data_IF_339660569142
#
_entry.id   IF_339660569142
#
_cell.length_a   1.000
_cell.length_b   1.000
_cell.length_c   1.000
_cell.angle_alpha   90.00
_cell.angle_beta   90.00
_cell.angle_gamma   90.00
#
_symmetry.space_group_name_H-M   'P 1'
#
loop_
_entity.id
_entity.type
_entity.pdbx_description
1 polymer ?
#
# COMPACT_ATOMS: atom_id res chain seq x y z
N UNK A 1 12.08 -0.43 4.59
CA UNK A 1 11.31 0.34 6.40
C UNK A 1 11.65 -0.98 7.33
N UNK A 2 12.35 -1.26 8.66
CA UNK A 2 12.21 -2.86 9.09
C UNK A 2 10.94 -3.50 9.34
N UNK A 3 9.94 -2.65 9.68
CA UNK A 3 8.93 -2.89 10.30
C UNK A 3 7.84 -4.17 9.38
N UNK A 4 8.47 -4.47 8.62
CA UNK A 4 8.23 -6.09 8.01
C UNK A 4 7.93 -7.25 8.64
N UNK A 5 8.89 -7.49 9.39
CA UNK A 5 9.28 -8.68 10.19
C UNK A 5 7.83 -8.20 11.54
N UNK A 6 7.49 -9.30 12.58
CA UNK A 6 6.90 -10.05 13.35
C UNK A 6 7.03 -8.89 14.47
N UNK A 7 8.56 -9.08 14.71
CA UNK A 7 9.03 -8.48 16.32
C UNK A 7 9.53 -7.36 15.80
N UNK A 8 9.49 -6.31 15.02
CA UNK A 8 9.50 -4.79 14.87
C UNK A 8 8.69 -4.57 14.72
N UNK A 9 8.82 -2.85 15.22
CA UNK A 9 8.03 -2.14 16.77
C UNK A 9 6.60 -1.37 15.50
N UNK A 10 6.58 -2.08 14.42
CA UNK A 10 5.95 -1.42 13.34
C UNK A 10 5.03 -2.19 12.81
N UNK A 11 5.01 -3.44 12.46
CA UNK A 11 4.16 -4.57 12.60
C UNK A 11 3.20 -4.41 13.15
N UNK A 12 3.47 -4.57 14.59
CA UNK A 12 1.67 -4.25 15.54
C UNK A 12 0.96 -3.42 15.52
N UNK A 13 1.70 -1.77 14.89
CA UNK A 13 0.90 -0.62 15.03
C UNK A 13 0.41 -0.93 13.22
N UNK A 14 0.91 -0.98 12.37
CA UNK A 14 0.45 -1.65 10.90
C UNK A 14 -0.40 -2.67 10.96
N UNK A 15 -0.89 -3.77 11.94
CA UNK A 15 -1.71 -4.76 12.01
C UNK A 15 -3.23 -4.00 12.87
N UNK A 16 -2.64 -3.39 13.81
CA UNK A 16 -3.56 -2.07 14.26
C UNK A 16 -4.17 -1.72 14.00
N UNK A 17 -3.78 -0.94 12.77
CA UNK A 17 -4.07 0.80 12.12
C UNK A 17 -5.22 -0.15 11.22
N UNK A 18 -4.77 -1.53 10.76
CA UNK A 18 -5.85 -2.48 9.38
C UNK A 18 -7.11 -2.67 9.82
N UNK A 19 -6.72 -3.24 11.32
CA UNK A 19 -8.02 -3.76 12.14
C UNK A 19 -8.67 -2.39 12.26
N UNK A 20 -8.48 -1.27 12.53
CA UNK A 20 -8.89 -0.34 13.47
C UNK A 20 -10.05 0.17 12.14
N UNK A 21 -9.02 0.29 11.10
CA UNK A 21 -9.79 0.94 9.26
C UNK A 21 -10.95 0.32 9.00
N UNK A 22 -10.82 -1.30 9.18
CA UNK A 22 -12.01 -2.15 9.15
C UNK A 22 -12.90 -2.15 9.91
N UNK A 23 -13.34 -1.93 11.27
CA UNK A 23 -14.37 -1.46 11.93
C UNK A 23 -14.86 0.03 11.72
N UNK A 24 -13.77 0.49 11.47
CA UNK A 24 -14.47 2.27 11.10
C UNK A 24 -14.78 2.39 9.81
N UNK A 25 -15.14 1.02 8.81
CA UNK A 25 -15.65 1.26 7.74
C UNK A 25 -14.53 2.17 6.80
N UNK A 26 -14.15 2.39 6.69
CA UNK A 26 -12.68 3.67 6.38
C UNK A 26 -11.70 2.95 5.67
N UNK A 27 -10.87 3.40 4.45
CA UNK A 27 -9.82 2.68 3.69
C UNK A 27 -8.63 3.11 3.86
N UNK A 28 -7.91 2.11 3.99
CA UNK A 28 -6.55 1.89 4.92
C UNK A 28 -5.15 2.23 3.74
N UNK A 29 -4.69 3.55 3.50
CA UNK A 29 -3.52 3.30 2.23
C UNK A 29 -1.85 2.55 2.96
N UNK A 30 -1.45 1.64 2.85
CA UNK A 30 0.10 1.87 3.29
C UNK A 30 1.03 2.66 2.37
N UNK A 31 1.95 3.24 3.24
CA UNK A 31 2.56 4.20 2.67
C UNK A 31 4.11 4.47 2.52
N UNK A 32 5.05 4.18 1.61
CA UNK A 32 6.10 3.78 2.07
C UNK A 32 7.16 2.65 1.59
N UNK A 33 6.42 1.83 1.12
CA UNK A 33 6.55 0.76 0.57
C UNK A 33 7.41 0.08 -0.57
N UNK A 34 9.00 -0.37 0.44
CA UNK A 34 10.20 -0.23 -0.65
C UNK A 34 10.44 -1.83 -1.48
N UNK A 35 9.73 -3.20 -0.28
CA UNK A 35 10.18 -4.04 -0.85
C UNK A 35 8.77 -4.87 -1.13
N UNK A 36 9.09 -6.33 -1.77
CA UNK A 36 7.81 -7.73 -2.02
C UNK A 36 7.47 -7.72 -0.44
N UNK A 37 8.33 -8.20 0.69
CA UNK A 37 8.24 -8.72 1.83
C UNK A 37 7.44 -7.87 2.30
N UNK A 38 7.83 -6.14 2.53
CA UNK A 38 6.59 -5.35 2.72
C UNK A 38 5.67 -5.38 2.51
N UNK A 39 4.95 -5.49 1.30
CA UNK A 39 4.37 -5.36 0.72
C UNK A 39 3.41 -6.48 0.71
N UNK A 40 3.88 -7.51 1.11
CA UNK A 40 3.58 -9.14 1.53
C UNK A 40 2.59 -8.68 3.15
N UNK A 41 3.42 -8.17 3.85
CA UNK A 41 2.61 -7.81 5.04
C UNK A 41 1.78 -7.05 5.14
N UNK A 42 1.85 -6.15 4.42
CA UNK A 42 0.63 -4.90 4.78
C UNK A 42 -0.59 -5.77 4.30
N UNK A 43 -0.49 -6.08 3.07
CA UNK A 43 -1.76 -7.48 1.97
C UNK A 43 -2.12 -7.98 3.57
N UNK A 44 -1.42 -9.33 3.55
CA UNK A 44 -1.89 -9.66 4.70
C UNK A 44 -2.70 -8.93 6.24
N UNK A 45 -2.12 -8.07 6.87
CA UNK A 45 -2.59 -7.06 7.49
C UNK A 45 -4.10 -6.82 7.26
N UNK A 46 -4.04 -6.22 5.90
CA UNK A 46 -5.13 -6.45 5.76
C UNK A 46 -5.91 -4.75 5.20
N UNK A 47 -4.96 -4.27 4.50
CA UNK A 47 -4.79 -2.51 3.98
C UNK A 47 -5.38 -2.88 2.81
N UNK A 48 -6.43 -1.64 2.08
CA UNK A 48 -7.25 -1.50 0.89
C UNK A 48 -6.10 -1.24 0.19
N UNK A 49 -4.90 -0.65 -0.22
CA UNK A 49 -4.15 0.13 -0.95
C UNK A 49 -2.25 -0.17 -0.13
N UNK A 50 -1.28 -0.10 -1.02
CA UNK A 50 -0.27 0.74 -0.78
C UNK A 50 0.54 1.35 -1.98
N UNK A 51 1.45 2.18 -1.51
CA UNK A 51 1.99 3.06 -2.33
C UNK A 51 3.61 3.38 -1.99
N UNK A 52 4.85 3.51 -2.61
CA UNK A 52 6.20 3.54 -2.72
C UNK A 52 6.83 2.89 -3.42
N UNK A 53 8.16 2.70 -3.74
CA UNK A 53 9.08 2.74 -4.45
C UNK A 53 8.75 1.35 -5.16
N UNK A 54 8.46 0.48 -4.67
CA UNK A 54 8.38 -0.82 -4.83
C UNK A 54 7.26 -0.93 -6.12
N UNK A 55 5.97 -0.49 -5.65
CA UNK A 55 5.67 0.38 -7.09
C UNK A 55 6.36 1.19 -8.19
N UNK A 56 6.41 2.25 -7.91
CA UNK A 56 6.96 3.25 -8.66
C UNK A 56 7.74 4.65 -7.68
N UNK A 57 8.51 4.83 -8.28
CA UNK A 57 9.09 6.47 -7.70
C UNK A 57 7.64 7.39 -8.11
N UNK A 58 8.10 8.69 -7.35
CA UNK A 58 6.79 10.16 -7.52
C UNK A 58 7.29 10.54 -9.09
N UNK A 59 5.62 10.51 -10.04
CA UNK A 59 6.13 10.34 -11.24
C UNK A 59 5.57 11.97 -12.02
N UNK A 60 5.64 12.67 -13.17
CA UNK A 60 5.31 13.39 -13.76
C UNK A 60 3.36 13.31 -14.18
N UNK A 61 2.98 13.91 -13.95
CA UNK A 61 1.49 14.01 -14.36
C UNK A 61 1.52 13.50 -15.97
N UNK A 62 2.43 13.30 -17.17
CA UNK A 62 2.04 12.93 -18.46
C UNK A 62 2.43 11.40 -18.03
N UNK A 63 2.99 10.98 -16.97
CA UNK A 63 3.72 9.04 -17.11
C UNK A 63 2.62 8.52 -15.79
N UNK A 64 1.41 9.16 -15.30
CA UNK A 64 0.74 9.19 -14.70
C UNK A 64 -0.57 8.81 -15.88
N UNK A 65 -0.81 9.80 -16.25
CA UNK A 65 -2.04 9.84 -17.25
C UNK A 65 -1.93 8.31 -18.25
N UNK A 66 -0.73 8.31 -18.60
CA UNK A 66 -0.09 7.09 -19.56
C UNK A 66 -0.21 5.62 -18.20
N UNK A 67 0.15 5.34 -17.53
CA UNK A 67 -0.50 4.72 -16.46
C UNK A 67 -1.95 4.20 -16.29
N UNK A 68 -2.06 5.06 -15.73
CA UNK A 68 -4.09 4.87 -15.66
C UNK A 68 -4.65 4.54 -16.81
N UNK A 69 -4.21 5.06 -17.92
CA UNK A 69 -5.08 4.62 -19.39
C UNK A 69 -4.53 3.38 -19.72
N UNK A 70 -2.91 2.99 -20.05
CA UNK A 70 -2.52 1.63 -20.09
C UNK A 70 -3.07 0.76 -19.41
N UNK A 71 -3.41 0.78 -18.17
CA UNK A 71 -4.00 -0.44 -17.70
C UNK A 71 -5.72 -0.28 -17.43
N UNK A 72 -6.66 -1.73 -17.88
CA UNK A 72 -7.92 -1.55 -18.42
C UNK A 72 -8.58 -1.94 -16.89
N UNK A 73 -7.92 -2.21 -15.91
CA UNK A 73 -8.49 -2.21 -14.66
C UNK A 73 -8.63 -0.91 -13.78
N UNK A 74 -7.94 0.59 -14.14
CA UNK A 74 -8.65 1.63 -13.78
C UNK A 74 -9.09 2.46 -15.04
N UNK A 75 -9.06 2.39 -16.42
CA UNK A 75 -9.62 3.11 -17.06
C UNK A 75 -11.24 3.34 -17.39
N UNK A 76 -11.91 2.22 -16.45
CA UNK A 76 -13.53 2.72 -16.60
C UNK A 76 -14.17 1.38 -15.67
N UNK A 77 -14.18 2.43 -14.65
CA UNK A 77 -15.76 2.72 -13.81
C UNK A 77 -16.41 4.28 -13.81
#
# INVERSE_FOLDING_TARGET
WSSARPWAPGYGVATAVARLGRRLGIRTVAEGVESEEELAVVRAAGYDGACGHWFAGAQTADVIAQMVTADVHWSLT
#
